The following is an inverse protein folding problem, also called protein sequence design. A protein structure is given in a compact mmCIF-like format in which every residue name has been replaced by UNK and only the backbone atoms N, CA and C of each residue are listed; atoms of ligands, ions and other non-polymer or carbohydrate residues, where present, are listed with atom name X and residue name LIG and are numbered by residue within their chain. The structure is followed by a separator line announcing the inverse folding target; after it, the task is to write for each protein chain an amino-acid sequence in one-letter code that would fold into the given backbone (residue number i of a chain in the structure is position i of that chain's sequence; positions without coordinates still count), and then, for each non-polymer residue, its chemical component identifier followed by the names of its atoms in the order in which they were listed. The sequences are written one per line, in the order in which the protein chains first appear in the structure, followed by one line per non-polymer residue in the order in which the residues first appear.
data_IF_874490892352
#
_entry.id   IF_874490892352
#
_cell.length_a   1.000
_cell.length_b   1.000
_cell.length_c   1.000
_cell.angle_alpha   90.00
_cell.angle_beta   90.00
_cell.angle_gamma   90.00
#
_symmetry.space_group_name_H-M   'P 1'
#
loop_
_entity.id
_entity.type
_entity.pdbx_description
1 polymer ?
#
# COMPACT_ATOMS: atom_id res chain seq x y z
N UNK A 1 35.68 20.01 14.67
CA UNK A 1 35.17 19.95 16.11
C UNK A 1 33.68 19.61 15.77
N UNK A 2 33.14 18.42 16.27
CA UNK A 2 31.93 17.83 16.42
C UNK A 2 30.83 18.64 16.72
N UNK A 3 30.25 19.33 15.97
CA UNK A 3 29.16 19.43 16.97
C UNK A 3 27.71 18.82 17.15
N UNK A 4 28.24 18.02 18.43
CA UNK A 4 27.51 17.72 19.28
C UNK A 4 26.01 18.46 20.11
N UNK A 5 24.88 18.21 19.46
CA UNK A 5 23.97 18.73 20.52
C UNK A 5 22.17 18.72 19.90
N UNK A 6 21.60 18.36 18.79
CA UNK A 6 20.57 18.56 18.72
C UNK A 6 20.01 16.47 19.21
N UNK A 7 19.77 15.96 20.33
CA UNK A 7 19.24 14.89 19.99
C UNK A 7 17.37 15.02 20.06
N UNK A 8 17.75 15.28 18.61
CA UNK A 8 15.94 14.95 18.40
C UNK A 8 15.14 14.33 19.33
N UNK A 9 14.20 15.36 19.94
CA UNK A 9 13.40 14.10 21.09
C UNK A 9 12.64 13.33 20.69
N UNK A 10 12.68 11.81 21.28
CA UNK A 10 12.26 10.52 21.02
C UNK A 10 10.66 11.09 20.97
N UNK A 11 10.06 11.49 20.40
CA UNK A 11 8.78 11.34 20.11
C UNK A 11 7.77 9.95 20.50
N UNK A 12 7.32 9.34 21.50
CA UNK A 12 7.23 8.05 22.56
C UNK A 12 5.27 8.31 21.46
N UNK A 13 5.33 7.03 21.17
CA UNK A 13 3.57 7.43 20.14
C UNK A 13 2.44 7.13 21.27
N UNK A 14 1.64 8.09 21.20
CA UNK A 14 0.61 8.21 22.32
C UNK A 14 -0.52 7.04 21.68
N UNK A 15 -0.80 6.46 22.72
CA UNK A 15 -2.00 5.22 22.51
C UNK A 15 -3.19 6.14 22.61
N UNK A 16 -3.97 5.99 21.47
CA UNK A 16 -5.26 7.04 21.27
C UNK A 16 -6.77 5.94 21.73
N UNK A 17 -6.61 4.86 21.48
CA UNK A 17 -7.04 4.04 21.11
C UNK A 17 -7.30 2.35 20.84
N UNK A 18 -8.18 2.08 21.35
CA UNK A 18 -7.59 0.20 21.41
C UNK A 18 -9.09 -0.37 21.69
N UNK A 19 -9.38 -1.74 20.82
CA UNK A 19 -10.41 -2.27 20.26
C UNK A 19 -10.59 -3.89 19.94
N UNK A 20 -11.43 -4.42 20.20
CA UNK A 20 -11.19 -5.88 19.63
C UNK A 20 -11.70 -6.07 18.32
N UNK A 21 -11.10 -6.74 17.72
CA UNK A 21 -11.63 -6.89 16.01
C UNK A 21 -11.50 -8.63 15.84
N UNK A 22 -11.86 -9.45 17.05
CA UNK A 22 -11.59 -10.95 17.23
C UNK A 22 -12.85 -11.07 15.90
N UNK A 23 -14.07 -10.92 16.35
CA UNK A 23 -15.08 -11.23 14.89
C UNK A 23 -14.95 -10.87 13.45
N UNK A 24 -14.06 -10.63 13.58
CA UNK A 24 -13.32 -10.30 11.82
C UNK A 24 -12.73 -11.97 11.52
N UNK A 25 -12.48 -12.71 12.72
CA UNK A 25 -11.56 -13.91 12.51
C UNK A 25 -10.14 -13.76 12.29
N UNK A 26 -9.35 -14.50 12.13
CA UNK A 26 -7.89 -14.53 11.68
C UNK A 26 -7.50 -14.19 10.51
N UNK A 27 -5.83 -14.02 10.30
CA UNK A 27 -5.60 -13.76 9.27
C UNK A 27 -5.98 -12.69 7.91
N UNK A 28 -6.46 -11.67 8.36
CA UNK A 28 -7.56 -10.55 7.73
C UNK A 28 -6.15 -9.64 7.52
N UNK A 29 -6.42 -8.84 6.10
CA UNK A 29 -5.58 -7.56 6.14
C UNK A 29 -6.70 -6.74 6.67
N UNK A 30 -5.80 -5.24 6.77
CA UNK A 30 -6.96 -3.97 6.68
C UNK A 30 -6.96 -3.34 5.56
N UNK A 31 -7.78 -2.45 5.62
CA UNK A 31 -8.21 -1.56 4.50
C UNK A 31 -8.60 -0.28 5.25
N UNK A 32 -8.48 0.99 5.15
CA UNK A 32 -8.69 1.84 5.84
C UNK A 32 -9.61 3.13 5.22
N UNK A 33 -10.54 3.69 5.45
CA UNK A 33 -11.44 4.49 4.67
C UNK A 33 -12.48 4.93 5.40
N UNK A 34 -13.24 6.25 4.86
CA UNK A 34 -14.68 6.85 6.24
C UNK A 34 -15.86 6.05 5.12
N UNK A 35 -16.50 4.91 6.14
CA UNK A 35 -17.38 3.58 5.17
C UNK A 35 -18.44 4.69 5.50
N UNK A 36 -18.78 5.00 7.19
CA UNK A 36 -20.03 5.47 7.72
C UNK A 36 -20.01 6.79 6.77
N UNK A 37 -19.19 7.74 6.33
CA UNK A 37 -19.59 8.85 6.17
C UNK A 37 -19.91 10.28 6.96
N UNK A 38 -18.92 10.12 8.17
CA UNK A 38 -18.75 10.84 9.56
C UNK A 38 -17.67 11.83 9.60
N UNK A 39 -16.95 11.50 8.84
CA UNK A 39 -15.91 12.09 8.68
C UNK A 39 -14.98 11.97 9.30
N UNK A 40 -14.84 10.40 9.55
CA UNK A 40 -13.48 9.89 10.08
C UNK A 40 -13.42 8.47 9.36
N UNK A 41 -12.12 8.09 9.14
CA UNK A 41 -11.48 6.69 8.68
C UNK A 41 -12.49 5.44 9.49
N UNK A 42 -12.74 4.76 8.81
CA UNK A 42 -13.08 3.34 9.11
C UNK A 42 -12.42 2.14 9.47
N UNK A 43 -12.16 1.04 9.69
CA UNK A 43 -11.32 -0.41 9.90
C UNK A 43 -12.15 -1.45 8.79
N UNK A 44 -11.90 -1.53 8.07
CA UNK A 44 -12.13 -2.61 7.08
C UNK A 44 -11.37 -3.78 7.29
N UNK A 45 -11.88 -5.07 7.89
CA UNK A 45 -10.88 -6.58 8.08
C UNK A 45 -11.73 -7.12 7.13
N UNK A 46 -10.40 -7.50 5.70
CA UNK A 46 -10.61 -8.48 5.02
C UNK A 46 -10.36 -10.13 5.42
N UNK A 47 -10.70 -11.22 4.98
CA UNK A 47 -10.24 -11.90 5.59
C UNK A 47 -10.50 -13.21 4.40
N UNK A 48 -9.10 -13.35 3.63
CA UNK A 48 -9.26 -14.13 2.70
C UNK A 48 -9.57 -15.65 2.98
N UNK A 49 -9.78 -16.38 1.33
CA UNK A 49 -10.56 -17.58 1.36
C UNK A 49 -9.11 -18.84 1.75
N UNK A 50 -9.68 -20.02 2.36
CA UNK A 50 -8.89 -20.83 2.93
C UNK A 50 -8.35 -22.31 1.76
N UNK A 51 -7.55 -23.06 2.11
CA UNK A 51 -7.72 -24.50 1.77
C UNK A 51 -6.93 -24.00 -0.07
N UNK A 52 -5.96 -23.23 -0.09
CA UNK A 52 -5.08 -23.08 -1.57
C UNK A 52 -3.78 -22.38 -1.11
N UNK A 53 -3.04 -22.70 -2.00
CA UNK A 53 -1.08 -22.29 -2.36
C UNK A 53 -1.14 -21.26 -3.05
N UNK A 54 -1.30 -19.79 -2.37
CA UNK A 54 -1.39 -18.71 -2.90
C UNK A 54 -0.49 -18.00 -3.93
N UNK A 55 0.94 -18.88 -3.82
CA UNK A 55 2.18 -18.58 -4.69
C UNK A 55 1.54 -19.08 -6.00
N UNK A 56 0.30 -19.62 -6.45
CA UNK A 56 -0.18 -20.08 -7.36
C UNK A 56 -1.33 -19.97 -7.72
N UNK A 57 -2.54 -19.64 -6.87
CA UNK A 57 -3.85 -19.00 -6.67
C UNK A 57 -4.00 -18.01 -5.99
N UNK A 58 -4.49 -17.02 -6.74
CA UNK A 58 -5.22 -16.28 -6.17
C UNK A 58 -5.94 -15.82 -5.00
N UNK A 59 -6.46 -15.52 -4.17
CA UNK A 59 -7.13 -15.19 -2.96
C UNK A 59 -8.24 -14.90 -3.76
N UNK A 60 -9.30 -15.29 -2.54
CA UNK A 60 -10.57 -14.41 -2.70
C UNK A 60 -10.83 -13.91 -1.46
N UNK A 61 -11.90 -13.05 -0.99
CA UNK A 61 -12.26 -12.57 -0.10
C UNK A 61 -13.44 -13.48 0.39
N UNK A 62 -13.50 -13.90 1.64
CA UNK A 62 -14.28 -14.66 2.85
C UNK A 62 -15.22 -14.07 3.46
N UNK A 63 -14.83 -13.12 4.13
CA UNK A 63 -15.11 -12.64 4.86
C UNK A 63 -14.78 -10.96 4.98
N UNK A 64 -15.37 -9.75 5.16
CA UNK A 64 -15.52 -8.56 5.13
C UNK A 64 -16.44 -7.89 6.52
N UNK A 65 -15.81 -7.50 7.44
CA UNK A 65 -15.89 -6.81 8.90
C UNK A 65 -15.75 -5.40 8.95
N UNK A 66 -16.29 -4.42 8.74
CA UNK A 66 -16.10 -2.92 9.20
C UNK A 66 -16.35 -2.46 10.70
N UNK A 67 -15.42 -1.80 11.28
CA UNK A 67 -15.53 -1.34 12.67
C UNK A 67 -15.21 0.24 12.50
N UNK A 68 -15.70 1.15 13.16
CA UNK A 68 -15.34 1.97 13.51
C UNK A 68 -14.76 2.40 14.91
N UNK A 69 -13.45 3.06 14.82
CA UNK A 69 -12.19 3.58 15.01
C UNK A 69 -12.55 3.34 17.30
N UNK A 70 -13.58 3.38 17.49
CA UNK A 70 -14.25 3.07 18.45
C UNK A 70 -14.35 1.54 19.05
N UNK A 71 -14.34 0.66 18.20
CA UNK A 71 -14.66 -1.20 17.64
C UNK A 71 -15.99 -1.68 17.40
N UNK A 72 -16.99 -0.19 17.50
CA UNK A 72 -18.71 -1.08 17.20
C UNK A 72 -17.79 -1.61 15.23
N UNK A 73 -18.84 -2.74 15.49
CA UNK A 73 -19.27 -3.32 14.19
C UNK A 73 -20.27 -2.37 13.31
N UNK A 74 -20.17 -2.11 12.24
CA UNK A 74 -20.87 -0.90 11.43
C UNK A 74 -21.48 -1.95 10.56
N UNK A 75 -20.83 -3.31 9.69
CA UNK A 75 -21.58 -4.56 9.08
C UNK A 75 -20.74 -5.54 9.03
N UNK A 76 -21.46 -6.62 8.81
CA UNK A 76 -20.29 -8.17 8.15
C UNK A 76 -21.00 -8.36 7.64
N UNK A 77 -19.97 -9.14 6.11
CA UNK A 77 -20.79 -9.93 5.19
C UNK A 77 -20.04 -11.07 4.99
N UNK A 78 -20.61 -12.04 5.36
CA UNK A 78 -19.99 -13.07 5.06
C UNK A 78 -19.75 -14.02 6.63
N UNK A 79 -19.03 -15.08 6.71
CA UNK A 79 -19.05 -15.43 8.23
C UNK A 79 -17.28 -15.42 7.98
N UNK A 80 -16.58 -15.16 9.05
CA UNK A 80 -15.39 -15.71 9.39
C UNK A 80 -14.86 -17.14 8.97
N UNK A 81 -14.06 -17.83 8.58
CA UNK A 81 -13.09 -19.02 8.31
C UNK A 81 -12.47 -19.14 9.46
N UNK A 82 -12.47 -20.60 10.55
CA UNK A 82 -11.47 -20.40 11.56
C UNK A 82 -10.35 -21.13 10.73
N UNK A 83 -10.43 -21.63 9.58
CA UNK A 83 -9.23 -22.37 8.91
C UNK A 83 -8.09 -21.14 8.58
N UNK A 84 -8.52 -19.94 7.96
CA UNK A 84 -7.87 -18.77 7.25
C UNK A 84 -6.87 -18.62 8.60
N UNK A 85 -5.22 -18.96 8.10
CA UNK A 85 -4.19 -18.59 8.14
C UNK A 85 -3.32 -17.71 8.03
N UNK A 86 -4.22 -16.55 7.42
CA UNK A 86 -3.38 -15.36 7.09
C UNK A 86 -3.47 -15.44 5.32
N UNK A 87 -2.24 -14.57 4.50
CA UNK A 87 -2.04 -14.27 3.07
C UNK A 87 -0.77 -14.04 2.96
N UNK A 88 -0.51 -14.70 1.53
CA UNK A 88 1.59 -13.99 1.55
C UNK A 88 1.08 -13.44 -0.39
N UNK A 89 -0.05 -13.24 -0.81
CA UNK A 89 -0.29 -12.33 -1.47
C UNK A 89 -1.78 -11.40 -1.10
N UNK A 90 -1.50 -10.15 -2.00
CA UNK A 90 -3.08 -9.70 -2.52
C UNK A 90 -4.44 -10.33 -2.28
N UNK A 91 -5.25 -9.56 -1.42
CA UNK A 91 -6.71 -9.96 -1.58
C UNK A 91 -7.06 -8.76 -2.04
N UNK A 92 -8.28 -9.62 -3.41
CA UNK A 92 -9.04 -8.18 -4.15
C UNK A 92 -9.84 -7.62 -3.53
N UNK A 93 -9.71 -6.64 -2.34
CA UNK A 93 -10.64 -5.68 -1.93
C UNK A 93 -10.23 -4.10 -2.54
N UNK A 94 -10.70 -3.50 -2.17
CA UNK A 94 -10.60 -1.85 -1.77
C UNK A 94 -11.89 -1.02 -1.73
N UNK A 95 -11.49 0.15 -1.00
CA UNK A 95 -12.56 1.11 -0.14
C UNK A 95 -12.20 2.38 -1.45
N UNK A 96 -13.46 2.90 -1.79
CA UNK A 96 -13.37 4.11 -2.86
C UNK A 96 -14.86 4.22 -3.09
N UNK A 97 -15.39 5.54 -3.25
CA UNK A 97 -16.56 6.03 -3.84
C UNK A 97 -16.27 6.28 -5.21
N UNK A 98 -17.00 4.96 -6.04
CA UNK A 98 -16.83 4.25 -7.48
C UNK A 98 -17.60 4.95 -7.98
N UNK A 99 -18.80 5.53 -7.86
CA UNK A 99 -19.98 6.12 -8.04
C UNK A 99 -20.05 7.48 -7.68
N UNK A 100 -19.36 8.25 -7.12
CA UNK A 100 -19.45 9.73 -6.70
C UNK A 100 -20.60 10.20 -5.92
N UNK A 101 -21.03 9.49 -5.25
CA UNK A 101 -22.70 9.72 -4.23
C UNK A 101 -21.81 10.01 -3.20
N UNK A 102 -20.45 10.48 -3.03
CA UNK A 102 -19.92 11.11 -2.13
C UNK A 102 -19.40 10.32 -0.68
N UNK A 103 -20.13 8.91 -0.78
CA UNK A 103 -19.71 7.78 0.41
C UNK A 103 -18.86 6.97 -0.32
N UNK A 104 -18.08 5.81 0.22
CA UNK A 104 -17.21 5.01 -0.35
C UNK A 104 -17.57 3.64 -0.48
N UNK A 105 -17.35 2.38 -1.19
CA UNK A 105 -17.88 1.15 -1.71
C UNK A 105 -16.91 0.84 -0.98
N UNK A 106 -17.17 -0.67 -1.05
CA UNK A 106 -16.21 -1.60 -1.01
C UNK A 106 -16.59 -2.53 -1.96
N UNK A 107 -15.25 -2.40 -2.83
CA UNK A 107 -15.19 -3.40 -4.17
C UNK A 107 -14.19 -4.36 -3.49
N UNK A 108 -15.07 -5.61 -4.26
CA UNK A 108 -14.10 -7.06 -3.86
C UNK A 108 -14.53 -7.89 -4.98
N UNK A 109 -13.42 -9.32 -4.81
CA UNK A 109 -13.78 -10.27 -5.44
C UNK A 109 -14.41 -11.46 -4.39
N UNK A 110 -15.64 -11.80 -4.38
CA UNK A 110 -16.25 -12.67 -3.24
C UNK A 110 -16.95 -13.57 -4.12
N UNK A 111 -16.85 -15.02 -4.13
CA UNK A 111 -17.82 -15.83 -4.87
C UNK A 111 -17.65 -16.06 -5.70
N UNK A 112 -16.49 -15.79 -6.59
CA UNK A 112 -16.00 -15.48 -7.98
C UNK A 112 -16.39 -14.58 -8.77
N UNK A 113 -16.94 -13.51 -7.84
CA UNK A 113 -17.81 -12.45 -9.01
C UNK A 113 -17.19 -10.95 -8.21
N UNK A 114 -16.90 -9.98 -9.12
CA UNK A 114 -16.75 -8.81 -8.96
C UNK A 114 -18.08 -8.96 -8.06
N UNK A 115 -17.68 -7.54 -6.74
CA UNK A 115 -18.81 -7.19 -5.74
C UNK A 115 -18.54 -5.63 -5.50
N UNK A 116 -19.62 -4.77 -5.21
CA UNK A 116 -19.54 -3.41 -4.98
C UNK A 116 -20.53 -3.50 -3.80
N UNK A 117 -20.47 -3.15 -2.37
CA UNK A 117 -20.92 -3.21 -1.34
C UNK A 117 -21.41 -1.48 -0.86
N UNK A 118 -22.34 -1.45 -0.38
CA UNK A 118 -22.74 0.02 -0.05
C UNK A 118 -21.97 0.25 1.43
N UNK A 119 -20.52 1.30 1.49
CA UNK A 119 -19.65 1.25 2.36
C UNK A 119 -20.66 1.35 3.95
N UNK A 120 -21.31 2.06 4.09
CA UNK A 120 -22.10 2.58 5.07
C UNK A 120 -22.71 1.36 5.60
N UNK A 121 -23.22 0.26 5.01
CA UNK A 121 -24.09 -0.57 4.97
C UNK A 121 -23.95 -2.20 5.11
N UNK A 122 -22.81 -2.19 4.11
CA UNK A 122 -22.35 -3.65 4.04
C UNK A 122 -23.48 -4.39 2.65
N UNK A 123 -24.37 -3.24 2.03
CA UNK A 123 -25.59 -4.04 1.29
C UNK A 123 -24.66 -4.47 0.01
N UNK A 124 -24.97 -5.46 -0.94
CA UNK A 124 -24.58 -5.31 -2.15
C UNK A 124 -25.36 -4.22 -3.06
N UNK A 125 -24.84 -3.22 -3.82
CA UNK A 125 -25.22 -2.65 -4.57
C UNK A 125 -25.18 -3.34 -5.90
N UNK A 126 -24.38 -4.11 -6.40
CA UNK A 126 -24.19 -4.71 -7.56
C UNK A 126 -23.03 -5.73 -7.64
N UNK A 127 -23.29 -6.77 -8.86
CA UNK A 127 -22.05 -7.77 -9.13
C UNK A 127 -22.10 -7.89 -10.55
N UNK A 128 -20.73 -8.20 -10.64
CA UNK A 128 -20.51 -8.45 -12.79
C UNK A 128 -19.55 -9.76 -12.41
N UNK A 129 -19.69 -10.85 -13.08
CA UNK A 129 -18.68 -12.19 -13.77
C UNK A 129 -17.69 -11.60 -13.86
N UNK A 130 -16.60 -12.24 -13.71
CA UNK A 130 -15.03 -11.96 -13.46
C UNK A 130 -14.60 -12.07 -15.08
N UNK A 131 -13.98 -11.11 -15.70
CA UNK A 131 -13.58 -11.44 -17.26
C UNK A 131 -13.01 -12.99 -17.47
N UNK A 132 -12.15 -13.56 -16.29
CA UNK A 132 -11.29 -14.58 -16.54
C UNK A 132 -11.37 -15.65 -15.13
N UNK A 133 -12.00 -16.95 -14.63
CA UNK A 133 -12.10 -17.76 -13.46
C UNK A 133 -10.74 -16.97 -12.10
N UNK A 134 -9.64 -16.92 -12.94
CA UNK A 134 -8.30 -16.05 -11.90
C UNK A 134 -8.03 -14.64 -12.35
N UNK A 135 -9.04 -13.76 -12.37
CA UNK A 135 -8.77 -12.66 -12.50
C UNK A 135 -9.02 -11.87 -11.18
N UNK A 136 -8.62 -12.36 -9.96
CA UNK A 136 -9.20 -11.56 -8.88
C UNK A 136 -7.51 -11.88 -7.70
N UNK A 137 -6.38 -11.54 -8.24
CA UNK A 137 -5.60 -11.16 -7.20
C UNK A 137 -5.55 -10.02 -6.62
N UNK A 138 -5.72 -8.73 -7.92
CA UNK A 138 -6.07 -7.52 -6.80
C UNK A 138 -7.17 -6.98 -7.56
N UNK A 139 -7.56 -5.61 -6.79
CA UNK A 139 -8.22 -5.22 -7.64
C UNK A 139 -7.71 -3.65 -7.77
N UNK A 140 -7.42 -2.87 -9.42
CA UNK A 140 -6.98 -1.97 -9.47
C UNK A 140 -7.75 -0.98 -9.93
N UNK A 141 -8.26 0.41 -9.19
CA UNK A 141 -8.74 1.13 -10.09
C UNK A 141 -8.22 2.15 -10.43
N UNK A 142 -8.35 2.86 -11.65
CA UNK A 142 -7.80 3.56 -12.81
C UNK A 142 -8.70 4.44 -13.65
N UNK A 143 -7.88 5.78 -14.69
CA UNK A 143 -8.97 6.17 -15.21
C UNK A 143 -8.46 6.20 -17.02
N UNK A 144 -8.81 4.82 -17.40
CA UNK A 144 -8.52 4.61 -18.17
C UNK A 144 -9.27 4.82 -19.87
N UNK A 145 -10.69 5.47 -19.51
CA UNK A 145 -11.37 6.18 -20.28
C UNK A 145 -11.69 7.92 -20.11
N UNK A 146 -10.88 7.99 -19.49
CA UNK A 146 -10.99 9.59 -19.40
C UNK A 146 -11.82 10.70 -19.09
N UNK A 147 -12.43 9.99 -17.30
CA UNK A 147 -13.31 10.73 -16.81
C UNK A 147 -12.89 11.43 -15.91
N UNK A 148 -13.42 12.22 -15.31
CA UNK A 148 -12.86 13.47 -13.98
C UNK A 148 -12.43 12.64 -13.22
N UNK A 149 -12.54 11.31 -12.78
CA UNK A 149 -12.13 10.53 -11.45
C UNK A 149 -12.16 9.20 -12.00
N UNK A 150 -10.78 8.45 -11.27
CA UNK A 150 -10.79 6.99 -11.42
C UNK A 150 -12.00 6.17 -11.30
N UNK A 151 -13.05 5.44 -12.50
CA UNK A 151 -14.08 4.40 -12.25
C UNK A 151 -13.50 3.35 -12.95
N UNK A 152 -12.28 3.11 -13.60
CA UNK A 152 -12.52 1.95 -14.59
C UNK A 152 -11.36 0.95 -13.82
N UNK A 153 -11.61 -0.41 -13.71
CA UNK A 153 -10.97 -1.80 -13.16
C UNK A 153 -10.22 -2.37 -13.72
N UNK A 154 -8.97 -2.38 -13.42
CA UNK A 154 -7.85 -3.47 -13.53
C UNK A 154 -8.26 -4.23 -12.77
N UNK A 155 -7.97 -5.98 -13.37
CA UNK A 155 -8.14 -7.26 -12.27
C UNK A 155 -6.74 -7.32 -12.87
N UNK A 156 -6.14 -8.96 -12.19
CA UNK A 156 -4.85 -9.52 -12.92
C UNK A 156 -5.31 -10.83 -12.02
N UNK A 157 -4.17 -12.03 -12.79
CA UNK A 157 -4.26 -13.12 -11.93
C UNK A 157 -2.77 -12.90 -11.35
N UNK A 158 -1.97 -13.95 -10.98
CA UNK A 158 -1.08 -13.71 -10.08
C UNK A 158 -0.09 -12.91 -10.92
N UNK A 159 0.53 -13.33 -11.85
CA UNK A 159 1.55 -12.93 -12.87
C UNK A 159 2.00 -12.70 -14.02
N UNK A 160 0.75 -13.20 -14.80
CA UNK A 160 1.21 -13.51 -16.08
C UNK A 160 0.00 -12.83 -17.00
N UNK A 161 -1.21 -12.63 -16.82
CA UNK A 161 -2.59 -11.74 -17.06
C UNK A 161 -3.34 -10.47 -16.47
N UNK A 162 -3.53 -9.27 -17.15
CA UNK A 162 -4.67 -8.52 -16.80
C UNK A 162 -5.72 -7.79 -17.29
N UNK A 163 -6.50 -7.78 -16.85
CA UNK A 163 -7.71 -7.41 -17.78
C UNK A 163 -8.47 -5.82 -17.41
N UNK A 164 -8.91 -4.79 -18.06
CA UNK A 164 -8.75 -3.67 -18.10
C UNK A 164 -10.96 -3.82 -18.15
N UNK A 165 -11.52 -3.21 -17.39
CA UNK A 165 -12.59 -2.96 -17.77
C UNK A 165 -13.54 -1.57 -17.33
N UNK A 166 -14.24 -1.18 -18.54
CA UNK A 166 -14.45 0.36 -17.79
C UNK A 166 -15.55 0.05 -16.40
N UNK A 167 -16.38 1.46 -16.32
CA UNK A 167 -17.27 1.50 -14.62
C UNK A 167 -18.67 0.85 -15.51
N UNK A 168 -19.05 0.22 -16.31
CA UNK A 168 -20.60 -0.77 -16.72
C UNK A 168 -19.72 -2.57 -16.56
N UNK A 169 -18.49 -2.56 -16.62
CA UNK A 169 -17.52 -3.87 -16.57
C UNK A 169 -17.65 -4.29 -17.91
N UNK A 170 -17.22 -3.82 -19.06
CA UNK A 170 -17.11 -3.87 -20.46
C UNK A 170 -15.75 -4.29 -20.95
N UNK A 171 -15.33 -5.00 -21.05
CA UNK A 171 -13.75 -5.31 -21.12
C UNK A 171 -13.64 -4.41 -21.97
N UNK A 172 -12.25 -3.75 -21.92
CA UNK A 172 -11.46 -2.73 -22.60
C UNK A 172 -10.47 -3.17 -23.48
N UNK A 173 -9.41 -3.91 -22.58
CA UNK A 173 -8.58 -4.54 -22.96
C UNK A 173 -7.89 -5.80 -21.96
N UNK A 174 -6.80 -6.64 -23.26
CA UNK A 174 -5.73 -7.43 -22.07
C UNK A 174 -4.36 -6.99 -22.26
N UNK A 175 -3.92 -7.52 -21.28
CA UNK A 175 -2.18 -7.68 -21.59
C UNK A 175 -1.85 -8.80 -20.66
N UNK A 176 -1.03 -9.37 -21.77
CA UNK A 176 -0.14 -11.17 -21.47
C UNK A 176 1.41 -10.36 -21.16
N UNK A 177 2.00 -10.78 -19.53
CA UNK A 177 3.21 -10.14 -19.82
C UNK A 177 3.56 -10.59 -18.23
N UNK A 178 4.32 -9.63 -17.70
CA UNK A 178 4.97 -9.74 -16.14
C UNK A 178 4.28 -8.93 -15.73
N UNK A 179 3.31 -9.01 -15.33
CA UNK A 179 2.30 -8.00 -14.38
C UNK A 179 2.50 -7.77 -12.52
N UNK A 180 3.83 -8.57 -12.47
CA UNK A 180 4.42 -8.19 -11.07
C UNK A 180 3.05 -8.50 -9.88
N UNK A 181 3.34 -7.98 -8.92
CA UNK A 181 2.66 -8.15 -7.72
C UNK A 181 1.29 -6.90 -7.83
N UNK A 182 1.87 -5.57 -7.69
CA UNK A 182 0.18 -4.99 -8.39
C UNK A 182 1.08 -3.82 -9.56
N UNK A 183 0.31 -3.42 -10.72
CA UNK A 183 0.68 -2.74 -11.45
C UNK A 183 0.38 -1.46 -10.92
N UNK A 184 0.84 -0.21 -11.07
CA UNK A 184 0.34 1.26 -11.32
C UNK A 184 -0.31 1.88 -12.11
N UNK A 185 -1.32 2.10 -11.79
CA UNK A 185 -1.79 3.49 -12.86
C UNK A 185 -1.94 4.66 -12.34
N UNK A 186 -1.00 5.35 -14.07
CA UNK A 186 -0.34 7.02 -13.07
C UNK A 186 -0.33 7.79 -14.54
N UNK A 187 -1.26 8.82 -15.04
CA UNK A 187 -1.37 9.96 -16.13
C UNK A 187 0.30 10.24 -15.80
N UNK A 188 1.29 9.65 -16.96
CA UNK A 188 2.35 9.75 -16.86
C UNK A 188 2.99 10.91 -17.93
N UNK A 189 1.87 10.88 -19.47
CA UNK A 189 2.23 12.41 -20.40
C UNK A 189 1.35 13.62 -20.12
N UNK A 190 0.46 13.24 -18.86
CA UNK A 190 -0.36 14.79 -18.30
C UNK A 190 -1.51 14.52 -19.82
N UNK A 191 -2.30 13.84 -20.12
CA UNK A 191 -3.21 13.97 -20.83
C UNK A 191 -4.62 13.84 -20.58
N UNK A 192 -4.46 13.21 -19.24
CA UNK A 192 -5.55 13.29 -18.54
C UNK A 192 -6.17 11.22 -18.51
N UNK A 193 -5.29 10.74 -18.97
CA UNK A 193 -5.73 9.29 -19.16
C UNK A 193 -4.78 8.56 -18.15
N UNK A 194 -4.89 7.96 -17.51
CA UNK A 194 -3.57 7.00 -16.55
C UNK A 194 -3.32 5.59 -18.18
N UNK A 195 -1.95 6.19 -17.85
CA UNK A 195 -0.96 4.62 -18.33
C UNK A 195 -0.89 4.06 -17.22
N UNK A 196 -0.63 2.90 -17.39
CA UNK A 196 -0.37 1.35 -16.31
C UNK A 196 1.20 0.70 -16.50
N UNK A 197 2.22 0.76 -15.56
CA UNK A 197 3.40 0.07 -14.91
C UNK A 197 2.47 -1.17 -14.99
N UNK A 198 2.73 -2.07 -15.78
CA UNK A 198 2.34 -3.27 -15.28
C UNK A 198 3.50 -4.21 -15.20
N UNK A 199 4.12 -4.22 -13.97
CA UNK A 199 5.18 -5.06 -13.78
C UNK A 199 6.39 -4.11 -14.35
N UNK A 200 6.96 -4.47 -15.80
CA UNK A 200 7.93 -4.19 -16.25
C UNK A 200 7.28 -3.50 -17.37
N UNK A 201 6.45 -3.86 -17.72
CA UNK A 201 5.58 -3.01 -19.40
C UNK A 201 5.40 -1.79 -18.74
N UNK A 202 5.39 -0.88 -19.48
CA UNK A 202 4.62 0.83 -19.81
C UNK A 202 3.55 0.75 -21.04
N UNK A 203 2.14 0.62 -20.57
CA UNK A 203 1.15 0.16 -21.33
C UNK A 203 0.24 2.14 -21.37
N UNK A 204 -0.05 2.30 -22.74
CA UNK A 204 -1.11 3.17 -22.36
C UNK A 204 -2.58 3.09 -21.99
N UNK A 205 -3.48 4.04 -22.03
CA UNK A 205 -4.61 3.93 -21.43
C UNK A 205 -5.70 2.69 -22.42
N UNK A 206 -5.38 2.28 -23.45
CA UNK A 206 -5.88 1.60 -24.17
C UNK A 206 -5.02 -0.11 -24.66
N UNK A 207 -4.28 -0.46 -23.84
CA UNK A 207 -3.60 -1.00 -22.97
C UNK A 207 -2.23 -1.70 -24.68
N UNK A 208 -1.57 -0.13 -25.01
CA UNK A 208 -0.71 -0.83 -26.12
C UNK A 208 0.25 -0.51 -25.14
N UNK A 209 1.63 -1.54 -25.71
CA UNK A 209 3.14 -1.36 -24.87
C UNK A 209 3.82 -0.08 -25.64
N UNK A 210 3.62 1.04 -24.57
CA UNK A 210 4.52 2.06 -24.97
C UNK A 210 6.19 1.50 -25.18
N UNK A 211 6.76 1.06 -24.30
CA UNK A 211 8.26 0.38 -23.12
C UNK A 211 8.15 -0.29 -22.30
N UNK A 212 9.28 -0.95 -22.44
CA UNK A 212 9.72 -1.86 -20.67
C UNK A 212 10.71 -1.27 -20.38
N UNK A 213 11.02 -1.96 -19.06
CA UNK A 213 11.88 -1.53 -18.22
C UNK A 213 12.94 -2.86 -18.89
N UNK A 214 14.19 -2.40 -18.71
CA UNK A 214 15.00 -3.82 -19.61
C UNK A 214 16.28 -4.55 -18.45
N UNK A 215 16.65 -5.79 -18.58
CA UNK A 215 17.36 -6.35 -18.09
C UNK A 215 17.22 -6.25 -16.39
N UNK A 216 16.09 -6.89 -16.39
CA UNK A 216 14.75 -7.17 -14.45
C UNK A 216 14.95 -8.46 -14.80
N UNK A 217 15.40 -9.07 -13.77
CA UNK A 217 14.63 -10.48 -13.20
C UNK A 217 14.12 -10.98 -12.69
N UNK A 218 13.17 -11.99 -12.48
CA UNK A 218 12.17 -12.25 -11.89
C UNK A 218 10.73 -11.21 -12.27
N UNK A 219 10.10 -10.63 -11.48
CA UNK A 219 8.88 -9.77 -11.16
C UNK A 219 9.28 -8.31 -10.51
N UNK A 220 8.50 -7.58 -10.78
CA UNK A 220 8.16 -6.29 -9.99
C UNK A 220 7.73 -6.44 -8.58
N UNK A 221 8.26 -6.15 -7.51
CA UNK A 221 7.77 -6.09 -6.11
C UNK A 221 6.79 -5.07 -5.91
N UNK A 222 7.53 -4.08 -6.07
CA UNK A 222 7.16 -2.57 -5.97
C UNK A 222 7.32 -1.73 -6.76
N UNK A 223 6.21 -0.52 -7.38
CA UNK A 223 6.35 0.34 -8.36
C UNK A 223 5.78 1.69 -7.41
N UNK A 224 6.72 2.78 -7.73
CA UNK A 224 6.73 4.01 -7.13
C UNK A 224 6.59 4.97 -7.79
N UNK A 225 6.00 6.44 -8.23
CA UNK A 225 5.87 7.16 -8.77
C UNK A 225 5.78 8.41 -8.11
N UNK A 226 6.82 9.31 -9.15
CA UNK A 226 6.80 10.62 -8.37
C UNK A 226 8.10 11.66 -8.63
N UNK A 227 7.89 12.93 -8.51
CA UNK A 227 9.14 13.78 -8.47
C UNK A 227 10.16 13.71 -7.57
N UNK A 228 11.24 12.56 -8.32
CA UNK A 228 12.47 11.86 -7.78
C UNK A 228 13.65 12.52 -8.01
N UNK A 229 13.37 13.08 -9.45
CA UNK A 229 15.02 13.88 -9.61
C UNK A 229 14.27 15.14 -10.40
N UNK A 230 14.68 15.86 -9.48
CA UNK A 230 13.75 17.23 -9.77
C UNK A 230 14.57 17.95 -11.06
N UNK A 231 15.41 17.40 -12.39
CA UNK A 231 16.16 17.95 -13.20
C UNK A 231 15.30 17.22 -14.41
N UNK A 232 14.57 16.10 -13.95
CA UNK A 232 13.92 15.09 -15.43
C UNK A 232 12.41 15.87 -15.39
N UNK A 233 12.38 15.72 -16.76
CA UNK A 233 11.32 15.95 -17.39
C UNK A 233 9.72 14.98 -16.74
N UNK A 234 8.84 15.90 -16.44
CA UNK A 234 7.85 14.78 -15.70
C UNK A 234 8.80 13.89 -14.37
N UNK A 235 7.72 13.10 -14.13
CA UNK A 235 7.92 12.62 -12.93
C UNK A 235 8.88 11.03 -13.34
N UNK A 236 9.41 10.63 -12.37
CA UNK A 236 10.41 9.24 -12.30
C UNK A 236 9.41 7.79 -11.87
N UNK A 237 9.74 6.93 -11.87
CA UNK A 237 9.14 5.71 -12.00
C UNK A 237 10.32 4.79 -11.34
N UNK A 238 10.15 4.67 -10.34
CA UNK A 238 10.88 3.36 -9.38
C UNK A 238 10.60 2.10 -9.01
N UNK A 239 11.22 1.39 -9.33
CA UNK A 239 10.90 0.16 -9.57
C UNK A 239 11.70 -1.02 -8.32
N UNK A 240 11.40 -1.80 -7.79
CA UNK A 240 11.82 -2.64 -6.91
C UNK A 240 11.58 -4.33 -7.12
N UNK A 241 12.30 -4.95 -7.01
CA UNK A 241 12.65 -6.33 -7.32
C UNK A 241 13.98 -7.06 -6.94
N UNK A 242 14.20 -7.88 -8.19
CA UNK A 242 15.65 -8.01 -8.02
C UNK A 242 16.74 -7.17 -8.10
N UNK A 243 16.39 -6.12 -8.37
CA UNK A 243 17.35 -5.09 -8.34
C UNK A 243 16.35 -3.22 -8.32
N UNK A 244 16.75 -2.64 -7.93
CA UNK A 244 16.07 -1.19 -7.30
C UNK A 244 16.37 -0.33 -8.79
N UNK A 245 15.77 -0.02 -9.67
CA UNK A 245 16.21 0.90 -10.75
C UNK A 245 15.00 2.39 -10.89
N UNK A 246 15.61 2.99 -11.56
CA UNK A 246 14.57 4.79 -11.34
C UNK A 246 14.29 4.46 -13.05
N UNK A 247 13.46 5.48 -13.84
CA UNK A 247 12.90 5.65 -15.09
C UNK A 247 12.28 6.72 -14.72
N UNK A 248 12.73 7.37 -16.45
CA UNK A 248 11.68 8.39 -16.57
C UNK A 248 10.70 8.33 -17.65
N UNK A 249 9.45 9.36 -17.22
CA UNK A 249 8.18 8.67 -18.03
C UNK A 249 8.09 8.29 -19.51
N UNK A 250 9.72 8.26 -20.18
CA UNK A 250 9.72 8.31 -21.64
C UNK A 250 10.21 6.66 -22.02
N UNK A 251 10.26 6.31 -20.39
CA UNK A 251 11.28 5.01 -20.67
C UNK A 251 12.57 5.01 -20.74
N UNK A 252 13.71 6.15 -20.40
CA UNK A 252 15.13 6.58 -20.59
C UNK A 252 15.32 5.99 -18.77
N UNK A 253 16.04 5.15 -18.87
CA UNK A 253 16.81 4.55 -17.31
C UNK A 253 17.66 5.73 -17.18
N UNK A 254 17.64 6.12 -15.88
CA UNK A 254 18.23 7.39 -14.79
C UNK A 254 19.55 6.49 -14.15
N UNK A 255 18.86 5.68 -13.24
CA UNK A 255 20.19 4.75 -12.72
C UNK A 255 19.79 3.48 -11.94
N UNK A 256 20.49 2.54 -11.72
CA UNK A 256 20.35 1.40 -11.48
C UNK A 256 21.27 1.27 -10.62
N UNK A 257 20.77 0.47 -8.70
CA UNK A 257 21.26 0.45 -8.02
C UNK A 257 21.13 -1.14 -7.54
N UNK A 258 22.62 -1.82 -7.73
CA UNK A 258 23.01 -3.07 -8.18
C UNK A 258 23.22 -3.81 -6.32
N UNK A 259 23.30 -2.54 -5.40
CA UNK A 259 24.05 -3.23 -4.25
C UNK A 259 22.50 -3.60 -2.94
N UNK A 260 21.43 -3.91 -3.63
CA UNK A 260 20.86 -4.98 -3.35
C UNK A 260 20.07 -5.88 -4.28
N UNK A 261 19.92 -7.33 -3.44
CA UNK A 261 20.23 -8.87 -3.96
C UNK A 261 18.18 -8.60 -4.38
N UNK A 262 17.50 -8.54 -3.19
CA UNK A 262 16.44 -8.39 -3.14
C UNK A 262 15.58 -7.24 -2.70
N UNK A 263 15.00 -6.59 -3.83
CA UNK A 263 14.51 -5.47 -2.91
C UNK A 263 13.24 -4.93 -3.02
N UNK A 264 12.46 -6.28 -2.40
CA UNK A 264 10.57 -6.19 -2.31
C UNK A 264 9.80 -4.90 -2.26
N UNK A 265 10.54 -4.56 -1.13
CA UNK A 265 10.02 -2.91 -0.36
C UNK A 265 10.89 -1.96 -0.62
N UNK A 266 10.48 -0.84 -1.27
CA UNK A 266 10.95 0.78 -1.31
C UNK A 266 10.00 1.75 -1.06
N UNK A 267 10.34 2.59 -0.68
CA UNK A 267 9.44 3.51 0.17
C UNK A 267 10.20 5.33 -0.84
N UNK A 268 9.66 6.54 -1.24
CA UNK A 268 9.86 7.30 -2.12
C UNK A 268 9.27 8.57 -0.33
N UNK A 269 10.05 9.33 -0.21
CA UNK A 269 9.98 10.24 0.96
C UNK A 269 10.60 11.08 0.98
N UNK A 270 10.53 12.36 1.69
CA UNK A 270 11.32 13.31 2.16
C UNK A 270 11.81 12.92 3.66
N UNK A 271 12.63 12.20 3.93
CA UNK A 271 12.98 11.66 4.91
C UNK A 271 13.91 12.61 5.71
N UNK A 272 14.51 13.57 5.41
CA UNK A 272 15.62 14.72 5.99
C UNK A 272 15.49 15.79 6.42
N UNK A 273 15.29 16.42 7.29
CA UNK A 273 14.81 17.77 7.88
C UNK A 273 15.67 18.57 7.50
N UNK A 274 16.81 18.70 6.80
CA UNK A 274 17.78 19.37 5.96
C UNK A 274 17.41 19.61 4.82
N UNK A 275 16.83 19.13 4.64
CA UNK A 275 17.02 18.90 2.61
C UNK A 275 15.68 18.70 2.57
N UNK A 276 14.79 18.86 0.93
CA UNK A 276 13.67 18.32 0.40
C UNK A 276 14.13 17.49 -0.43
N UNK A 277 15.01 16.93 -0.63
CA UNK A 277 15.27 15.71 -1.47
C UNK A 277 14.13 14.94 -1.29
N UNK A 278 13.87 14.45 -2.48
CA UNK A 278 13.42 13.05 -2.56
C UNK A 278 14.12 12.02 -2.23
N UNK A 279 14.27 11.10 -1.34
CA UNK A 279 14.90 10.03 -1.63
C UNK A 279 14.51 9.02 -1.43
N UNK A 280 15.35 7.62 -2.03
CA UNK A 280 14.53 6.10 -1.82
C UNK A 280 15.30 5.27 -0.96
N UNK A 281 14.24 4.75 -0.06
CA UNK A 281 14.32 4.33 1.51
C UNK A 281 14.07 2.62 0.89
N UNK A 282 14.40 1.47 1.00
CA UNK A 282 13.80 -0.13 0.62
C UNK A 282 14.81 -0.68 1.98
N UNK A 283 14.32 -2.15 1.79
CA UNK A 283 14.93 -3.26 2.34
C UNK A 283 15.04 -4.36 1.38
N UNK A 284 16.37 -4.26 2.12
CA UNK A 284 17.70 -5.70 1.02
C UNK A 284 17.62 -6.77 1.77
N UNK A 285 16.76 -7.97 0.80
CA UNK A 285 16.72 -9.45 1.71
C UNK A 285 17.48 -10.14 1.34
N UNK A 286 17.72 -11.50 1.90
CA UNK A 286 18.77 -12.35 1.57
C UNK A 286 18.04 -13.36 2.12
N UNK A 287 18.16 -14.82 1.44
CA UNK A 287 18.06 -16.04 2.06
C UNK A 287 16.34 -16.05 1.94
N UNK A 288 14.90 -16.60 1.84
CA UNK A 288 13.96 -16.66 1.51
C UNK A 288 13.51 -17.99 2.19
N UNK A 289 13.28 -17.24 3.48
CA UNK A 289 13.21 -18.49 4.84
C UNK A 289 12.85 -17.31 6.08
N UNK A 290 11.73 -17.52 7.29
CA UNK A 290 11.45 -17.04 8.23
C UNK A 290 12.79 -16.72 9.02
N UNK A 291 13.29 -18.27 9.27
CA UNK A 291 14.34 -18.86 10.55
C UNK A 291 15.88 -18.24 9.71
N UNK A 292 16.26 -18.54 8.80
CA UNK A 292 17.61 -17.85 8.24
C UNK A 292 17.92 -16.47 7.38
N UNK A 293 16.34 -15.92 6.95
CA UNK A 293 16.40 -15.08 6.06
C UNK A 293 16.85 -13.94 6.53
N UNK A 294 17.51 -13.02 6.04
CA UNK A 294 18.02 -11.55 6.55
C UNK A 294 17.46 -10.45 6.09
N UNK A 295 17.31 -9.27 6.53
CA UNK A 295 17.51 -8.26 5.96
C UNK A 295 18.45 -7.09 5.81
N UNK A 296 18.22 -5.66 5.49
CA UNK A 296 19.31 -4.68 6.05
C UNK A 296 18.26 -3.71 5.26
N UNK A 297 17.95 -2.27 5.54
CA UNK A 297 17.42 -0.69 5.05
C UNK A 297 18.47 -0.74 4.41
N UNK A 298 18.16 0.30 3.54
CA UNK A 298 19.23 1.18 2.83
C UNK A 298 18.24 2.43 2.51
N UNK A 299 19.12 3.85 2.20
CA UNK A 299 19.00 4.56 1.88
C UNK A 299 19.70 4.77 0.50
N UNK A 300 18.64 5.94 -0.47
CA UNK A 300 19.85 6.22 -1.74
C UNK A 300 19.23 7.58 -1.89
N UNK A 301 19.86 8.32 -2.68
CA UNK A 301 19.83 10.01 -3.36
C UNK A 301 19.12 9.59 -4.06
N UNK A 302 18.08 10.93 -4.53
CA UNK A 302 17.69 10.94 -5.95
C UNK A 302 18.19 10.88 -7.36
N UNK A 303 19.59 10.76 -7.42
CA UNK A 303 20.58 10.50 -8.08
C UNK A 303 20.98 8.78 -8.12
N UNK A 304 20.36 7.84 -7.05
CA UNK A 304 20.62 6.47 -7.27
C UNK A 304 22.11 6.15 -6.31
N UNK A 305 22.72 7.24 -5.60
CA UNK A 305 23.71 7.06 -4.98
C UNK A 305 23.52 6.61 -3.58
N UNK A 306 23.74 5.19 -3.45
CA UNK A 306 23.93 4.54 -1.57
C UNK A 306 24.38 5.46 -0.90
N UNK A 307 23.26 6.27 0.33
CA UNK A 307 23.85 7.75 1.33
C UNK A 307 24.28 6.74 2.90
N UNK A 308 23.57 5.40 2.56
CA UNK A 308 23.64 4.84 3.75
C UNK A 308 22.76 3.12 3.24
N UNK A 309 23.13 1.67 4.09
CA UNK A 309 22.73 0.65 4.65
C UNK A 309 23.37 -0.15 5.17
N UNK A 310 22.13 -0.89 5.97
CA UNK A 310 22.57 -1.53 7.12
C UNK A 310 23.23 -3.30 7.01
N UNK A 311 24.35 -3.07 7.97
CA UNK A 311 25.04 -4.36 7.91
C UNK A 311 23.61 -5.98 8.38
N UNK A 312 23.00 -6.34 7.20
CA UNK A 312 22.25 -7.81 7.63
C UNK A 312 22.88 -8.49 9.26
N UNK A 313 22.03 -8.01 9.79
CA UNK A 313 21.65 -8.53 11.35
C UNK A 313 20.76 -8.83 11.42
N UNK A 314 19.38 -8.29 11.20
CA UNK A 314 17.98 -8.39 11.84
C UNK A 314 17.83 -10.01 10.94
N UNK A 315 17.27 -10.31 11.88
CA UNK A 315 16.74 -11.62 11.17
C UNK A 315 15.22 -11.99 10.80
N UNK A 316 14.72 -12.17 9.65
CA UNK A 316 13.41 -11.87 9.24
C UNK A 316 13.34 -12.23 7.54
N UNK A 317 12.55 -12.62 7.21
CA UNK A 317 12.20 -12.23 5.56
C UNK A 317 10.93 -11.81 5.28
N UNK A 318 10.11 -11.06 6.02
CA UNK A 318 9.10 -10.75 6.21
C UNK A 318 8.82 -8.91 6.78
N UNK A 319 10.22 -8.33 6.60
CA UNK A 319 10.25 -6.61 6.73
C UNK A 319 10.02 -5.47 5.76
N UNK A 320 8.87 -4.86 6.26
CA UNK A 320 8.03 -4.01 5.30
C UNK A 320 8.71 -2.55 5.81
N UNK A 321 9.30 -1.92 4.79
CA UNK A 321 9.46 -0.80 4.61
C UNK A 321 8.54 0.00 3.90
N UNK A 322 7.67 1.49 4.52
CA UNK A 322 6.85 2.10 3.45
C UNK A 322 7.36 3.66 3.89
N UNK A 323 6.57 5.03 3.24
CA UNK A 323 6.72 6.20 3.82
C UNK A 323 5.60 6.16 4.71
N UNK A 324 5.93 6.91 5.88
CA UNK A 324 4.99 7.55 6.88
C UNK A 324 5.16 8.90 6.55
N UNK A 325 3.94 9.52 5.64
CA UNK A 325 3.95 10.98 5.99
C UNK A 325 3.41 11.59 6.89
N UNK A 326 4.33 12.79 7.26
CA UNK A 326 3.35 14.05 8.63
C UNK A 326 3.19 13.47 9.80
N UNK A 327 4.05 12.46 10.70
CA UNK A 327 3.56 11.95 11.62
C UNK A 327 3.36 13.01 12.63
N UNK A 328 4.10 13.91 12.83
CA UNK A 328 4.30 15.03 13.97
C UNK A 328 3.93 16.35 13.32
N UNK A 329 3.28 16.28 12.16
CA UNK A 329 2.89 17.49 11.31
C UNK A 329 4.21 19.10 10.94
N UNK A 330 5.39 17.93 11.32
CA UNK A 330 6.72 18.94 10.74
C UNK A 330 6.51 18.94 9.02
N UNK A 331 5.55 18.14 8.26
CA UNK A 331 5.85 18.39 6.88
C UNK A 331 6.80 16.93 6.49
N UNK A 332 7.32 16.01 7.42
CA UNK A 332 8.38 15.62 7.26
C UNK A 332 8.26 14.00 6.85
N UNK A 333 8.84 13.28 6.43
CA UNK A 333 8.81 11.65 5.79
C UNK A 333 8.95 11.11 6.94
N UNK A 334 8.89 10.00 7.48
CA UNK A 334 9.23 8.83 8.21
C UNK A 334 9.96 7.65 6.96
N UNK A 335 10.42 6.85 7.41
CA UNK A 335 11.14 5.40 6.76
C UNK A 335 10.22 4.95 7.96
N UNK A 336 9.09 4.04 7.78
CA UNK A 336 7.89 3.04 8.48
C UNK A 336 8.69 1.64 8.61
N UNK A 337 9.47 1.23 8.86
CA UNK A 337 9.71 -0.09 8.95
C UNK A 337 9.21 -0.95 10.14
N UNK A 338 8.65 -2.26 9.86
CA UNK A 338 7.67 -2.87 10.61
C UNK A 338 8.06 -4.76 10.23
N UNK A 339 7.42 -5.29 11.27
CA UNK A 339 7.79 -6.34 10.79
C UNK A 339 9.44 -7.50 10.63
N UNK A 340 10.00 -6.90 10.57
CA UNK A 340 12.00 -6.78 10.96
C UNK A 340 11.88 -8.37 11.23
N UNK A 341 11.07 -8.89 12.19
CA UNK A 341 11.37 -9.94 12.61
C UNK A 341 12.82 -9.65 14.16
N UNK A 342 13.13 -11.04 14.22
CA UNK A 342 14.68 -10.70 15.68
C UNK A 342 14.21 -10.04 16.84
N UNK A 343 12.69 -9.94 17.06
CA UNK A 343 12.18 -9.16 17.92
C UNK A 343 11.93 -7.80 18.13
N UNK A 344 12.26 -7.25 16.75
CA UNK A 344 12.65 -5.77 16.51
C UNK A 344 11.10 -5.46 16.13
N UNK A 345 10.60 -4.07 17.07
CA UNK A 345 8.86 -3.51 16.98
C UNK A 345 8.98 -2.55 16.27
N UNK A 346 7.94 -2.50 15.31
CA UNK A 346 7.80 -1.49 14.62
C UNK A 346 8.39 -0.15 14.72
N UNK A 347 8.97 0.58 13.40
CA UNK A 347 9.89 1.67 14.31
C UNK A 347 9.61 3.01 12.90
N UNK A 348 9.53 4.05 13.69
CA UNK A 348 9.94 5.27 12.62
C UNK A 348 11.37 5.88 12.26
N UNK A 349 12.10 5.82 11.39
CA UNK A 349 13.64 6.11 11.27
C UNK A 349 13.42 7.28 10.47
N UNK A 350 14.44 8.24 10.07
CA UNK A 350 14.75 9.26 9.76
C UNK A 350 15.97 8.99 8.60
N UNK A 351 16.09 9.77 7.56
CA UNK A 351 17.43 10.05 6.59
C UNK A 351 18.24 9.42 7.57
N UNK A 352 18.92 9.51 8.53
CA UNK A 352 20.44 9.48 8.83
C UNK A 352 19.86 7.91 9.84
N UNK A 353 19.11 7.51 9.66
CA UNK A 353 18.83 5.92 10.08
C UNK A 353 18.98 6.21 11.43
N UNK A 354 18.73 7.27 12.22
CA UNK A 354 18.21 7.65 13.62
C UNK A 354 16.95 7.04 14.00
N UNK A 355 16.46 5.85 14.93
CA UNK A 355 15.37 5.51 15.20
C UNK A 355 14.64 6.67 15.88
N UNK A 356 13.55 7.31 15.47
CA UNK A 356 12.73 8.54 15.81
C UNK A 356 11.78 7.85 16.92
N UNK A 357 10.85 6.94 16.39
CA UNK A 357 9.60 6.59 17.40
C UNK A 357 9.79 5.10 16.99
N UNK A 358 9.61 4.43 18.30
CA UNK A 358 9.63 2.84 18.68
C UNK A 358 8.51 2.17 19.12
N UNK A 359 6.96 1.92 18.26
CA UNK A 359 5.61 1.30 18.68
C UNK A 359 5.84 0.26 20.24
N UNK A 360 5.18 -0.16 20.76
CA UNK A 360 5.30 -0.93 22.14
C UNK A 360 4.61 -1.92 21.95
N UNK A 361 4.29 -2.26 20.43
CA UNK A 361 3.49 -3.68 20.03
C UNK A 361 3.72 -3.88 18.77
N UNK A 362 3.87 -5.03 18.26
CA UNK A 362 3.85 -5.99 16.88
C UNK A 362 3.15 -6.49 16.14
N UNK A 363 2.79 -5.87 15.22
CA UNK A 363 1.39 -6.70 14.65
C UNK A 363 1.26 -5.99 13.37
N UNK A 364 0.37 -6.53 12.38
CA UNK A 364 0.04 -6.13 11.25
C UNK A 364 -0.72 -4.35 11.46
N UNK A 365 0.41 -3.73 10.21
CA UNK A 365 0.01 -2.27 10.27
C UNK A 365 -0.85 -1.65 9.32
N UNK A 366 -1.62 -0.77 9.43
CA UNK A 366 -2.63 0.39 8.48
C UNK A 366 -2.38 1.51 9.01
N UNK A 367 -1.98 2.43 8.36
CA UNK A 367 -1.64 4.06 8.31
C UNK A 367 -2.43 4.73 7.50
N UNK A 368 -2.99 6.13 8.11
CA UNK A 368 -3.98 7.13 7.74
C UNK A 368 -4.01 8.31 8.39
N UNK A 369 -4.56 9.42 7.75
CA UNK A 369 -5.03 10.40 8.27
C UNK A 369 -6.29 10.03 8.78
N UNK A 370 -6.64 9.45 10.20
CA UNK A 370 -7.70 9.33 10.91
C UNK A 370 -9.00 10.09 10.92
N UNK A 371 -8.18 11.33 10.95
CA UNK A 371 -8.95 12.34 11.66
C UNK A 371 -9.21 13.77 10.45
N UNK A 372 -8.48 13.72 9.51
CA UNK A 372 -8.70 14.84 8.68
C UNK A 372 -7.65 16.09 9.49
N UNK A 373 -6.81 15.71 10.09
CA UNK A 373 -5.91 16.52 10.89
C UNK A 373 -4.45 16.97 10.12
N UNK A 374 -4.10 16.38 8.76
CA UNK A 374 -2.86 16.70 8.13
C UNK A 374 -2.05 15.97 8.40
N UNK A 375 -2.17 14.98 9.71
CA UNK A 375 -1.20 14.43 10.44
C UNK A 375 -1.68 12.50 10.67
N UNK A 376 -0.53 11.73 9.64
CA UNK A 376 -0.98 10.84 9.96
C UNK A 376 -0.85 9.57 11.80
N UNK A 377 -1.86 8.64 11.66
CA UNK A 377 -1.93 7.82 12.68
C UNK A 377 -1.93 6.64 12.19
N UNK A 378 -1.45 5.92 13.47
CA UNK A 378 -0.80 4.15 12.70
C UNK A 378 -2.03 2.98 13.86
N UNK A 379 -2.45 2.35 13.55
CA UNK A 379 -3.23 0.73 13.77
C UNK A 379 -2.36 0.23 13.73
N UNK A 380 -2.03 -0.48 14.60
CA UNK A 380 -1.19 -1.77 15.05
C UNK A 380 -2.50 -2.66 15.45
N UNK A 381 -2.23 -4.09 14.84
CA UNK A 381 -3.40 -5.20 15.22
C UNK A 381 -2.15 -6.00 15.72
N UNK A 382 -2.71 -6.46 17.01
CA UNK A 382 -1.63 -8.04 17.90
C UNK A 382 -2.74 -8.95 18.41
N UNK A 383 -2.44 -9.85 18.38
CA UNK A 383 -3.09 -10.68 19.09
C UNK A 383 -5.07 -10.22 19.14
N UNK A 384 -5.72 -9.91 17.76
CA UNK A 384 -7.15 -9.77 17.70
C UNK A 384 -7.61 -8.18 18.39
N UNK A 385 -6.47 -7.53 18.93
CA UNK A 385 -6.63 -6.02 19.36
C UNK A 385 -5.74 -5.47 18.20
N UNK A 386 -7.13 -4.18 17.77
CA UNK A 386 -6.16 -2.87 17.70
C UNK A 386 -6.17 -1.64 18.19
N UNK A 387 -4.74 -1.71 18.06
CA UNK A 387 -4.09 0.00 18.99
C UNK A 387 -4.03 0.88 17.91
N UNK A 388 -4.95 2.17 18.29
CA UNK A 388 -4.18 3.07 17.63
C UNK A 388 -3.52 4.51 18.39
N UNK A 389 -2.34 4.63 17.79
CA UNK A 389 -1.24 5.70 17.92
C UNK A 389 -1.13 6.47 16.94
N UNK A 390 -1.16 7.92 17.49
CA UNK A 390 -1.30 9.00 17.51
C UNK A 390 0.27 9.50 17.89
N UNK A 391 1.01 10.67 16.99
CA UNK A 391 1.59 11.84 17.26
C UNK A 391 1.68 12.50 18.63
N UNK A 392 0.15 12.99 18.80
CA UNK A 392 -0.28 13.54 19.86
C UNK A 392 -1.39 13.18 20.64
N UNK A 393 -2.10 13.40 21.97
CA UNK A 393 -3.35 12.64 22.09
C UNK A 393 -4.72 13.83 21.50
N UNK A 394 -5.27 12.53 21.53
CA UNK A 394 -6.61 12.88 20.33
C UNK A 394 -7.47 12.11 21.27
N UNK A 395 -8.76 12.73 21.43
CA UNK A 395 -10.10 12.06 22.31
C UNK A 395 -11.06 11.52 21.38
N UNK A 396 -11.13 10.36 21.22
CA UNK A 396 -12.11 9.47 19.86
C UNK A 396 -13.63 9.77 20.39
N UNK A 397 -14.13 10.46 21.14
CA UNK A 397 -14.92 10.42 21.95
C UNK A 397 -15.95 12.54 21.27
N UNK A 398 -14.65 12.89 20.64
CA UNK A 398 -15.14 14.21 19.84
C UNK A 398 -15.49 13.81 18.82
N UNK A 399 -17.14 14.38 18.31
CA UNK A 399 -17.47 14.12 17.14
C UNK A 399 -17.04 14.11 15.81
N UNK A 400 -16.78 13.15 14.80
CA UNK A 400 -16.67 13.48 13.76
C UNK A 400 -16.83 15.11 12.71
N UNK A 401 -16.67 15.37 11.52
CA UNK A 401 -17.01 16.40 10.64
C UNK A 401 -18.70 16.36 10.63
N UNK A 402 -18.82 15.33 10.52
CA UNK A 402 -20.26 14.88 9.60
C UNK A 402 -20.26 14.99 8.38
N UNK A 403 -19.22 15.17 7.81
CA UNK A 403 -18.86 15.15 6.44
C UNK A 403 -18.03 14.07 5.52
N UNK A 404 -18.18 13.50 5.20
CA UNK A 404 -17.24 12.10 4.26
C UNK A 404 -15.83 12.32 3.63
N UNK A 405 -14.89 12.09 3.86
CA UNK A 405 -13.55 11.56 3.82
C UNK A 405 -13.07 11.49 2.52
N UNK A 406 -12.44 12.27 1.95
CA UNK A 406 -12.07 11.84 0.50
C UNK A 406 -10.83 10.56 0.11
N UNK A 407 -11.23 9.57 0.21
CA UNK A 407 -10.18 8.40 -0.12
C UNK A 407 -9.01 8.63 -1.43
N UNK A 408 -8.18 8.72 -0.78
CA UNK A 408 -6.78 8.98 -1.26
C UNK A 408 -6.42 8.16 -2.19
N UNK A 409 -5.59 8.20 -3.20
CA UNK A 409 -5.25 6.73 -4.21
C UNK A 409 -4.03 6.07 -3.90
N UNK A 410 -3.55 6.42 -2.95
CA UNK A 410 -2.65 5.39 -1.87
C UNK A 410 -3.89 4.37 -1.00
N UNK A 411 -4.47 5.14 -0.36
CA UNK A 411 -5.60 3.98 0.20
C UNK A 411 -6.83 3.31 -0.71
N UNK A 412 -7.10 3.97 -1.92
CA UNK A 412 -7.98 3.54 -2.60
C UNK A 412 -7.41 2.03 -3.49
N UNK A 413 -6.23 2.17 -3.87
CA UNK A 413 -5.47 1.44 -4.58
C UNK A 413 -4.45 0.47 -3.42
N UNK A 414 -4.97 0.47 -2.33
CA UNK A 414 -4.08 -0.30 -1.18
C UNK A 414 -3.42 -1.62 -1.85
N UNK A 415 -2.22 -1.74 -1.18
CA UNK A 415 -1.63 -3.40 -1.73
C UNK A 415 -1.04 -3.72 -0.57
N UNK A 416 -0.61 -5.35 -0.49
CA UNK A 416 0.17 -5.35 0.48
C UNK A 416 1.62 -5.26 0.35
N UNK A 417 1.98 -5.04 -1.16
CA UNK A 417 3.51 -4.74 -1.80
C UNK A 417 3.37 -3.52 -2.01
N UNK A 418 4.41 -2.90 -1.42
CA UNK A 418 4.09 -0.72 -1.75
C UNK A 418 4.45 -0.58 -2.85
N UNK A 419 3.14 0.05 -3.12
CA UNK A 419 2.65 0.99 -3.93
C UNK A 419 2.42 2.38 -4.17
N UNK A 420 3.01 3.27 -4.82
CA UNK A 420 2.43 4.58 -4.19
C UNK A 420 2.77 5.73 -5.23
N UNK A 421 2.38 6.91 -4.79
CA UNK A 421 2.84 8.57 -5.54
C UNK A 421 3.48 9.08 -4.46
N UNK A 422 4.50 10.09 -4.85
CA UNK A 422 4.65 11.10 -4.32
C UNK A 422 4.69 12.71 -5.33
N UNK A 423 3.87 13.53 -4.39
CA UNK A 423 3.30 14.80 -5.06
C UNK A 423 4.59 15.63 -5.02
#
# INVERSE_FOLDING_TARGET
MVNSGAADAKCEPVLIGRFDVTASGTGTRMLVGDLDGDGRMDLLMVQPDSGIDDRYVPHQVHCLTAYNLKGEILWQVGTPDPNSKGFGSDIPAQIYDIDQDGFNEVLCVMNKKFKVFDGRTGTLKYEHDLPAPDAHDCIIVANLTGSEYPRDIILKNRYQQMWAVDHNFNLLWTHQGNVGHYPWPYDLNQDGYDEVIAGYDVLDHQGRLLWSLQNLEDHADCILVGKVDANTDGVNIVVGGSVTVMYDSQGKEIWRYEGSVEAQHIALGRFRHDSDEVLVAGVDRINRSRQTGKDALFLLSSKGEELWKENRTTYGWVTIAETLNNWDGTGKDYIFAYRRGGGLMPALYDGYMNRVVTFPVDGAVAFADLFDRGQTDVIIISQGIAHIFSSSNYDLTTPPSGKPLKQSKRLYNATFYPGGEIE
#
